data_IF_751302902233
#
_entry.id   IF_751302902233
#
_cell.length_a   1.000
_cell.length_b   1.000
_cell.length_c   1.000
_cell.angle_alpha   90.00
_cell.angle_beta   90.00
_cell.angle_gamma   90.00
#
_symmetry.space_group_name_H-M   'P 1'
#
loop_
_entity.id
_entity.type
_entity.pdbx_description
1 polymer ?
#
# COMPACT_ATOMS: atom_id res chain seq x y z
N UNK A 1 9.71 3.98 1.88
CA UNK A 1 8.54 5.30 2.64
C UNK A 1 8.97 5.88 3.97
N UNK A 2 9.25 7.05 3.88
CA UNK A 2 9.79 7.27 5.81
C UNK A 2 7.46 7.27 5.80
N UNK A 3 7.41 8.28 7.19
CA UNK A 3 6.91 8.02 8.24
C UNK A 3 5.30 9.10 7.35
N UNK A 4 6.10 10.53 7.36
CA UNK A 4 5.97 11.81 6.60
C UNK A 4 5.22 11.17 5.22
N UNK A 5 5.92 10.62 4.42
CA UNK A 5 5.06 10.08 3.10
C UNK A 5 4.21 9.53 3.52
N UNK A 6 3.92 8.34 3.76
CA UNK A 6 2.99 7.62 4.43
C UNK A 6 1.83 8.21 4.71
N UNK A 7 1.95 9.09 6.08
CA UNK A 7 0.51 9.71 6.14
C UNK A 7 0.09 10.76 5.74
N UNK A 8 0.94 10.99 4.59
CA UNK A 8 0.60 12.54 3.34
C UNK A 8 0.25 11.73 2.09
N UNK A 9 0.02 10.11 2.12
CA UNK A 9 -0.27 9.19 1.51
C UNK A 9 -1.75 9.33 1.00
N UNK A 10 -2.62 9.95 0.18
CA UNK A 10 -3.90 10.10 0.35
C UNK A 10 -4.76 8.75 -0.32
N UNK A 11 -3.75 8.26 -0.93
CA UNK A 11 -4.03 6.73 -1.51
C UNK A 11 -3.66 5.38 -0.99
N UNK A 12 -4.00 5.58 0.46
CA UNK A 12 -3.46 4.37 1.45
C UNK A 12 -5.06 4.22 2.00
N UNK A 13 -4.78 2.30 1.95
CA UNK A 13 -5.78 1.87 2.63
C UNK A 13 -5.36 0.90 3.40
N UNK A 14 -6.40 0.64 4.52
CA UNK A 14 -6.29 -0.28 5.42
C UNK A 14 -6.58 -1.33 4.87
N UNK A 15 -5.79 -2.38 5.18
CA UNK A 15 -5.50 -4.08 4.90
C UNK A 15 -5.99 -4.60 6.18
N UNK A 16 -5.81 -4.35 7.49
CA UNK A 16 -5.74 -5.62 8.47
C UNK A 16 -4.47 -5.32 9.60
N UNK A 17 -4.56 -6.02 10.22
CA UNK A 17 -3.53 -5.83 12.19
C UNK A 17 -2.63 -7.17 11.60
N UNK A 18 -1.70 -7.35 11.80
CA UNK A 18 -0.70 -8.35 11.97
C UNK A 18 -0.03 -8.15 13.18
N UNK A 19 0.06 -9.05 14.44
CA UNK A 19 0.82 -9.09 15.85
C UNK A 19 2.15 -8.67 15.52
N UNK A 20 2.78 -9.64 14.62
CA UNK A 20 4.02 -9.43 14.53
C UNK A 20 4.94 -8.21 13.63
N UNK A 21 3.99 -7.56 12.83
CA UNK A 21 4.00 -6.84 11.86
C UNK A 21 3.53 -5.00 12.27
N UNK A 22 2.42 -4.90 12.95
CA UNK A 22 1.52 -3.49 13.33
C UNK A 22 0.21 -3.52 11.98
N UNK A 23 0.47 -2.88 11.58
CA UNK A 23 -0.95 -2.16 11.35
C UNK A 23 -1.00 -2.33 9.47
N UNK A 24 -1.19 -3.16 8.69
CA UNK A 24 -0.56 -2.49 7.42
C UNK A 24 -1.94 -2.35 6.08
N UNK A 25 -1.05 -1.59 5.41
CA UNK A 25 -1.71 -0.70 4.46
C UNK A 25 -1.30 -1.05 2.64
N UNK A 26 -2.31 -1.12 1.92
CA UNK A 26 -1.46 -0.23 0.37
C UNK A 26 -1.50 0.83 0.39
N UNK A 27 -0.62 1.49 -0.39
CA UNK A 27 -0.13 2.70 -0.60
C UNK A 27 0.42 2.82 -2.05
N UNK A 28 0.05 3.72 -3.07
CA UNK A 28 0.50 4.28 -3.78
C UNK A 28 1.67 5.18 -4.28
N UNK A 29 2.80 4.58 -4.49
CA UNK A 29 3.92 4.75 -4.74
C UNK A 29 3.98 5.56 -5.79
N UNK A 30 3.17 5.52 -6.81
CA UNK A 30 3.39 6.16 -7.84
C UNK A 30 2.67 5.73 -9.03
N UNK A 31 2.48 6.49 -10.37
CA UNK A 31 1.40 6.20 -11.35
C UNK A 31 1.21 4.77 -11.94
N UNK A 32 0.91 3.51 -11.58
CA UNK A 32 0.74 2.30 -11.32
C UNK A 32 1.82 1.59 -10.18
N UNK A 33 2.08 1.96 -9.80
CA UNK A 33 3.31 1.73 -8.25
C UNK A 33 2.99 1.87 -7.25
N UNK A 34 2.52 0.39 -6.72
CA UNK A 34 1.56 0.03 -5.05
C UNK A 34 2.88 -0.54 -4.18
N UNK A 35 2.77 -0.37 -2.79
CA UNK A 35 3.04 -1.03 -2.03
C UNK A 35 2.48 -1.63 -1.13
N UNK A 36 2.48 -3.11 -0.43
CA UNK A 36 2.21 -3.39 0.97
C UNK A 36 2.71 -2.77 1.60
N UNK A 37 2.32 -2.11 2.83
CA UNK A 37 3.49 -1.60 4.38
C UNK A 37 2.95 -1.95 5.71
N UNK A 38 3.63 -2.47 6.41
CA UNK A 38 3.17 -2.55 7.97
C UNK A 38 3.65 -1.04 8.52
N UNK A 39 3.05 -0.26 9.65
CA UNK A 39 3.46 0.37 10.27
C UNK A 39 3.38 0.14 11.81
N UNK A 40 3.98 -0.04 12.36
CA UNK A 40 4.15 -0.59 13.92
C UNK A 40 5.41 0.61 14.61
N UNK A 41 4.97 1.18 15.73
CA UNK A 41 5.60 2.78 16.37
C UNK A 41 6.52 3.95 15.32
N UNK A 42 4.88 3.98 14.77
CA UNK A 42 5.83 4.83 13.63
C UNK A 42 6.89 4.68 12.52
N UNK A 43 7.30 3.60 12.73
CA UNK A 43 8.13 2.94 11.45
C UNK A 43 7.52 2.26 10.43
N UNK A 44 7.42 2.64 9.46
CA UNK A 44 7.04 2.10 8.12
C UNK A 44 8.27 0.90 7.58
N UNK A 45 7.60 -0.21 7.37
CA UNK A 45 8.08 -1.50 6.93
C UNK A 45 7.65 -1.77 5.15
N UNK A 46 8.45 -2.04 4.43
CA UNK A 46 7.81 -1.94 3.04
C UNK A 46 7.80 -3.78 2.90
N UNK A 47 6.63 -4.55 2.59
CA UNK A 47 6.64 -5.56 2.79
C UNK A 47 6.18 -6.33 1.50
N UNK A 48 5.72 -5.73 -0.36
CA UNK A 48 5.53 -6.08 -0.88
C UNK A 48 5.33 -4.94 -1.74
N UNK A 49 6.27 -4.77 -2.95
CA UNK A 49 6.58 -3.60 -3.61
C UNK A 49 6.24 -4.27 -5.03
N UNK A 50 4.84 -4.14 -5.81
CA UNK A 50 4.16 -4.20 -7.15
C UNK A 50 4.00 -2.96 -8.22
N UNK A 51 4.00 -3.57 -9.50
CA UNK A 51 3.48 -2.62 -10.32
C UNK A 51 2.45 -2.89 -11.01
N UNK A 52 0.98 -2.68 -10.67
CA UNK A 52 -0.44 -2.88 -11.30
C UNK A 52 -0.02 -2.68 -13.11
N UNK A 53 -0.74 -3.78 -14.04
CA UNK A 53 -0.87 -3.10 -14.95
C UNK A 53 -2.54 -3.54 -15.02
N UNK A 54 -3.16 -2.44 -15.98
CA UNK A 54 -3.94 -2.55 -16.17
C UNK A 54 -4.98 -3.47 -17.48
N UNK A 55 -5.56 -4.43 -17.09
CA UNK A 55 -6.58 -4.67 -17.88
C UNK A 55 -7.54 -4.65 -17.93
N UNK A 56 -7.72 -4.43 -19.50
CA UNK A 56 -9.12 -4.28 -20.11
C UNK A 56 -9.87 -5.24 -19.78
N UNK A 57 -10.63 -5.22 -19.09
CA UNK A 57 -12.22 -6.07 -18.92
C UNK A 57 -12.82 -5.52 -19.66
N UNK A 58 -12.93 -5.84 -20.83
CA UNK A 58 -14.46 -6.38 -21.54
C UNK A 58 -15.42 -6.99 -21.13
N UNK A 59 -16.28 -6.00 -20.00
CA UNK A 59 -17.85 -6.51 -19.54
C UNK A 59 -18.40 -6.42 -21.23
N UNK A 60 -18.79 -7.81 -21.27
CA UNK A 60 -19.90 -8.40 -22.39
C UNK A 60 -21.32 -8.37 -21.68
N UNK A 61 -22.13 -7.27 -22.24
CA UNK A 61 -23.79 -6.77 -21.72
C UNK A 61 -24.54 -7.68 -22.35
#
# INVERSE_FOLDING_TARGET
MNYQAFKNNSSKEYLGFCEQKGFIYSVQLDERRFAVVALQNGQVTMLIQFTAQPCTVRMEV
#
